data_IF_456198995370
#
_entry.id   IF_456198995370
#
_cell.length_a   1.000
_cell.length_b   1.000
_cell.length_c   1.000
_cell.angle_alpha   90.00
_cell.angle_beta   90.00
_cell.angle_gamma   90.00
#
_symmetry.space_group_name_H-M   'P 1'
#
loop_
_entity.id
_entity.type
_entity.pdbx_description
1 polymer ?
#
# COMPACT_ATOMS: atom_id res chain seq x y z
N UNK A 1 -0.52 -31.40 -22.82
CA UNK A 1 -0.79 -29.90 -22.82
C UNK A 1 -2.07 -29.50 -23.65
N UNK A 2 -3.60 -29.89 -23.22
CA UNK A 2 -4.95 -29.80 -24.55
C UNK A 2 -5.65 -29.63 -22.57
N UNK A 3 -4.96 -28.39 -21.60
CA UNK A 3 -6.60 -28.04 -20.86
C UNK A 3 -6.67 -26.49 -21.07
N UNK A 4 -6.40 -25.49 -22.16
CA UNK A 4 -6.10 -24.45 -22.14
C UNK A 4 -7.35 -23.54 -23.00
N UNK A 5 -7.91 -24.16 -23.38
CA UNK A 5 -9.05 -23.55 -24.87
C UNK A 5 -10.65 -23.55 -24.51
N UNK A 6 -11.12 -23.87 -23.05
CA UNK A 6 -12.44 -23.98 -22.72
C UNK A 6 -12.61 -23.28 -21.92
N UNK A 7 -12.07 -22.08 -21.19
CA UNK A 7 -11.80 -21.50 -20.16
C UNK A 7 -12.08 -19.76 -21.02
N UNK A 8 -11.62 -19.53 -22.31
CA UNK A 8 -11.67 -18.32 -22.88
C UNK A 8 -13.08 -18.22 -23.95
N UNK A 9 -13.71 -19.65 -23.97
CA UNK A 9 -15.16 -19.10 -24.90
C UNK A 9 -15.82 -19.14 -23.96
N UNK A 10 -16.20 -19.09 -22.86
CA UNK A 10 -17.17 -19.04 -22.04
C UNK A 10 -17.07 -17.23 -21.54
N UNK A 11 -15.98 -16.81 -21.22
CA UNK A 11 -15.75 -15.66 -21.09
C UNK A 11 -16.41 -14.40 -22.10
N UNK A 12 -16.30 -15.00 -23.42
CA UNK A 12 -16.84 -14.10 -24.63
C UNK A 12 -18.26 -14.35 -24.82
N UNK A 13 -18.78 -15.74 -24.56
CA UNK A 13 -19.99 -16.03 -24.83
C UNK A 13 -20.96 -15.34 -24.20
N UNK A 14 -21.10 -15.16 -22.82
CA UNK A 14 -21.77 -14.54 -21.82
C UNK A 14 -22.04 -12.95 -22.00
N UNK A 15 -20.98 -12.04 -21.96
CA UNK A 15 -21.49 -10.75 -22.55
C UNK A 15 -22.01 -10.66 -23.97
N UNK A 16 -21.34 -11.48 -25.08
CA UNK A 16 -22.51 -11.32 -26.23
C UNK A 16 -23.86 -11.90 -26.44
N UNK A 17 -23.93 -12.76 -25.50
CA UNK A 17 -25.42 -13.11 -25.24
C UNK A 17 -26.18 -12.39 -24.37
N UNK A 18 -25.76 -11.44 -23.44
CA UNK A 18 -26.32 -10.51 -22.77
C UNK A 18 -26.62 -9.22 -23.52
N UNK A 19 -26.09 -9.04 -24.39
CA UNK A 19 -26.14 -7.73 -26.17
C UNK A 19 -27.03 -8.27 -26.60
N UNK A 20 -27.12 -9.56 -26.82
CA UNK A 20 -27.80 -10.05 -28.31
C UNK A 20 -29.12 -10.14 -27.37
N UNK A 21 -29.90 -10.57 -26.17
CA UNK A 21 -30.85 -10.28 -25.16
C UNK A 21 -31.23 -9.21 -24.94
N UNK A 22 -30.37 -8.46 -25.03
CA UNK A 22 -30.64 -6.77 -24.78
C UNK A 22 -31.13 -5.82 -26.09
N UNK A 23 -30.47 -6.53 -27.18
CA UNK A 23 -30.87 -5.89 -27.95
C UNK A 23 -32.11 -6.61 -29.23
N UNK A 24 -32.38 -7.99 -28.87
CA UNK A 24 -33.66 -8.53 -29.55
C UNK A 24 -34.96 -8.39 -28.44
N UNK A 25 -34.63 -8.10 -27.36
CA UNK A 25 -35.36 -7.67 -26.57
C UNK A 25 -36.76 -6.40 -26.48
N UNK A 26 -35.38 -5.26 -26.77
CA UNK A 26 -35.79 -3.94 -27.01
C UNK A 26 -36.80 -3.56 -27.40
N UNK A 27 -37.09 -4.01 -28.75
CA UNK A 27 -38.52 -3.73 -29.72
C UNK A 27 -39.94 -4.49 -28.82
N UNK A 28 -39.23 -5.45 -28.28
CA UNK A 28 -40.73 -5.80 -27.46
C UNK A 28 -40.98 -5.20 -26.01
N UNK A 29 -40.22 -4.66 -25.30
CA UNK A 29 -40.03 -4.16 -23.84
C UNK A 29 -40.89 -2.63 -23.92
N UNK A 30 -39.99 -1.79 -25.64
CA UNK A 30 -40.43 -0.55 -25.50
C UNK A 30 -41.86 0.22 -25.40
N UNK A 31 -42.94 -0.44 -26.03
CA UNK A 31 -44.15 -0.29 -25.70
C UNK A 31 -45.02 0.09 -24.57
N UNK A 32 -43.93 -0.89 -23.26
CA UNK A 32 -44.08 -1.40 -21.86
C UNK A 32 -43.93 -0.38 -21.41
N UNK A 33 -42.82 -0.10 -21.63
CA UNK A 33 -42.13 1.11 -20.85
C UNK A 33 -42.21 2.47 -21.04
N UNK A 34 -42.50 2.80 -22.30
CA UNK A 34 -43.25 4.17 -22.37
C UNK A 34 -44.43 4.50 -21.73
N UNK A 35 -45.10 3.21 -21.58
CA UNK A 35 -46.76 3.36 -20.54
C UNK A 35 -45.75 3.83 -18.97
N UNK A 36 -45.05 2.78 -18.44
CA UNK A 36 -44.95 2.77 -17.50
C UNK A 36 -43.80 4.09 -16.50
N UNK A 37 -43.27 4.49 -17.79
CA UNK A 37 -42.01 6.11 -17.36
C UNK A 37 -43.20 7.25 -17.50
N UNK A 38 -44.56 7.09 -17.84
CA UNK A 38 -45.59 8.50 -17.15
C UNK A 38 -45.46 8.20 -15.65
N UNK A 39 -45.54 7.34 -15.07
CA UNK A 39 -45.94 6.95 -13.61
C UNK A 39 -44.86 7.29 -12.80
N UNK A 40 -44.39 8.11 -12.02
CA UNK A 40 -43.85 8.62 -11.36
C UNK A 40 -42.50 7.50 -9.97
N UNK A 41 -43.56 6.73 -9.74
CA UNK A 41 -43.13 5.19 -8.57
C UNK A 41 -42.00 4.60 -9.96
N UNK A 42 -42.30 4.68 -11.24
CA UNK A 42 -41.54 3.44 -11.95
C UNK A 42 -40.16 4.55 -12.33
N UNK A 43 -40.14 5.64 -12.12
CA UNK A 43 -39.24 6.38 -12.31
C UNK A 43 -38.55 6.80 -11.42
N UNK A 44 -38.62 6.83 -10.41
CA UNK A 44 -38.35 6.43 -9.12
C UNK A 44 -37.35 5.05 -8.72
N UNK A 45 -38.22 3.90 -9.82
CA UNK A 45 -37.40 2.80 -9.03
C UNK A 45 -36.51 2.59 -10.22
N UNK A 46 -36.45 3.15 -11.37
CA UNK A 46 -35.39 3.02 -12.64
C UNK A 46 -34.33 4.01 -11.91
N UNK A 47 -34.54 5.17 -11.21
CA UNK A 47 -33.51 5.94 -10.73
C UNK A 47 -32.75 5.05 -9.62
N UNK A 48 -33.54 4.68 -8.84
CA UNK A 48 -32.66 3.66 -7.63
C UNK A 48 -32.09 2.81 -8.30
N UNK A 49 -32.62 1.84 -9.48
CA UNK A 49 -31.59 0.51 -9.89
C UNK A 49 -30.47 1.32 -10.65
N UNK A 50 -30.51 2.14 -11.26
CA UNK A 50 -29.55 3.50 -12.10
C UNK A 50 -28.17 3.62 -11.08
N UNK A 51 -28.57 4.36 -9.90
CA UNK A 51 -27.98 4.59 -8.91
C UNK A 51 -27.50 3.92 -7.99
N UNK A 52 -28.05 2.74 -7.72
CA UNK A 52 -27.37 0.95 -7.24
C UNK A 52 -26.05 0.50 -8.42
N UNK A 53 -27.16 0.54 -9.38
CA UNK A 53 -25.71 0.02 -10.83
C UNK A 53 -24.77 0.74 -10.65
N UNK A 54 -24.56 2.15 -10.50
CA UNK A 54 -23.47 3.09 -10.55
C UNK A 54 -22.19 2.54 -8.92
N UNK A 55 -23.07 2.66 -8.06
CA UNK A 55 -22.96 1.87 -6.37
C UNK A 55 -22.06 0.42 -6.57
N UNK A 56 -22.69 -0.25 -7.25
CA UNK A 56 -22.00 -1.52 -7.41
C UNK A 56 -20.62 -1.38 -8.26
N UNK A 57 -20.61 -0.69 -9.61
CA UNK A 57 -20.03 -0.37 -10.40
C UNK A 57 -18.45 -0.34 -9.42
N UNK A 58 -18.58 1.33 -8.74
CA UNK A 58 -17.97 1.94 -8.14
C UNK A 58 -17.25 0.86 -6.81
N UNK A 59 -17.61 0.18 -6.58
CA UNK A 59 -17.74 -1.05 -5.56
C UNK A 59 -16.75 -2.08 -5.99
N UNK A 60 -17.15 -2.33 -7.70
CA UNK A 60 -16.09 -3.28 -8.24
C UNK A 60 -14.66 -2.62 -8.49
N UNK A 61 -14.98 -1.56 -8.99
CA UNK A 61 -13.83 -0.70 -9.61
C UNK A 61 -12.68 -0.63 -8.23
N UNK A 62 -13.26 -0.07 -7.24
CA UNK A 62 -12.16 0.01 -6.16
C UNK A 62 -11.52 -1.31 -5.69
N UNK A 63 -12.88 -2.59 -5.60
CA UNK A 63 -12.27 -3.80 -4.74
C UNK A 63 -11.18 -4.60 -5.91
N UNK A 64 -11.31 -3.85 -7.54
CA UNK A 64 -10.07 -3.96 -8.14
C UNK A 64 -8.99 -3.64 -8.18
N UNK A 65 -8.64 -2.07 -8.10
CA UNK A 65 -7.86 -0.96 -7.27
C UNK A 65 -7.21 -1.45 -6.08
N UNK A 66 -8.08 -2.39 -5.72
CA UNK A 66 -7.52 -2.75 -4.32
C UNK A 66 -6.24 -4.39 -4.88
N UNK A 67 -7.25 -4.51 -5.11
CA UNK A 67 -6.52 -6.16 -5.86
C UNK A 67 -5.12 -5.56 -6.19
N UNK A 68 -5.03 -5.09 -7.37
CA UNK A 68 -3.75 -4.60 -7.69
C UNK A 68 -2.80 -3.74 -6.56
N UNK A 69 -3.61 -3.34 -5.78
CA UNK A 69 -2.61 -2.61 -4.83
C UNK A 69 -1.88 -4.11 -3.98
N UNK A 70 -2.85 -4.71 -3.39
CA UNK A 70 -2.24 -5.56 -2.93
C UNK A 70 -1.39 -6.97 -3.65
N UNK A 71 -1.48 -6.96 -4.31
CA UNK A 71 -0.46 -7.54 -5.60
C UNK A 71 0.71 -7.09 -5.77
N UNK A 72 0.90 -5.93 -5.63
CA UNK A 72 1.71 -4.82 -6.03
C UNK A 72 2.73 -4.68 -4.89
N UNK A 73 2.16 -4.40 -3.37
CA UNK A 73 2.47 -3.77 -1.99
C UNK A 73 3.12 -5.72 -1.49
N UNK A 74 2.26 -6.82 -1.52
CA UNK A 74 2.44 -7.42 -0.28
C UNK A 74 3.98 -8.53 -0.94
N UNK A 75 4.55 -8.56 -2.69
CA UNK A 75 5.56 -9.29 -3.16
C UNK A 75 6.94 -8.06 -1.95
N UNK A 76 6.57 -6.69 -1.99
CA UNK A 76 7.66 -6.14 -1.78
C UNK A 76 8.27 -6.00 -0.30
N UNK A 77 6.80 -5.90 0.32
CA UNK A 77 7.54 -6.40 1.79
C UNK A 77 7.83 -7.34 1.59
N UNK A 78 7.31 -8.53 0.93
CA UNK A 78 8.43 -9.91 1.04
C UNK A 78 9.49 -10.45 1.13
N UNK A 79 9.89 -9.29 -0.09
CA UNK A 79 11.45 -9.17 -0.40
C UNK A 79 12.05 -8.48 0.58
N UNK A 80 11.61 -7.65 1.89
CA UNK A 80 12.46 -7.06 2.76
C UNK A 80 12.52 -8.11 4.08
N UNK A 81 11.48 -9.22 4.18
CA UNK A 81 12.03 -9.97 5.06
C UNK A 81 13.05 -11.24 4.76
N UNK A 82 13.24 -10.79 3.32
CA UNK A 82 14.04 -12.05 2.53
C UNK A 82 15.71 -11.74 2.77
N UNK A 83 16.54 -11.89 3.86
CA UNK A 83 17.95 -11.59 3.76
C UNK A 83 18.45 -12.72 2.52
N UNK A 84 19.34 -12.56 1.54
CA UNK A 84 20.18 -13.38 0.63
C UNK A 84 21.85 -12.75 1.29
N UNK A 85 22.52 -13.91 0.99
CA UNK A 85 24.32 -14.25 1.34
C UNK A 85 24.38 -13.14 0.74
N UNK A 86 25.61 -12.26 0.87
CA UNK A 86 26.56 -11.81 -0.28
C UNK A 86 27.69 -12.83 -0.74
N UNK A 87 27.82 -12.08 -2.43
CA UNK A 87 28.85 -13.28 -3.03
C UNK A 87 30.38 -13.26 -2.14
N UNK A 88 30.84 -13.00 -1.37
CA UNK A 88 32.01 -12.70 -0.43
C UNK A 88 31.97 -13.71 0.85
N UNK A 89 29.98 -14.29 1.41
CA UNK A 89 30.22 -15.18 2.05
C UNK A 89 29.95 -16.90 0.96
N UNK A 90 28.94 -16.44 -0.14
CA UNK A 90 28.74 -17.43 -0.95
C UNK A 90 28.98 -17.09 -2.44
N UNK A 91 29.62 -17.78 -3.26
CA UNK A 91 30.47 -17.50 -4.75
C UNK A 91 28.99 -17.89 -5.65
N UNK A 92 28.74 -18.48 -4.94
CA UNK A 92 27.41 -19.57 -6.63
C UNK A 92 26.25 -18.37 -6.50
N UNK A 93 25.74 -18.37 -5.12
CA UNK A 93 24.32 -17.89 -4.94
C UNK A 93 24.47 -16.63 -4.36
N UNK A 94 24.71 -15.84 -3.58
CA UNK A 94 25.00 -14.44 -3.14
C UNK A 94 24.98 -13.31 -4.34
N UNK A 95 24.28 -12.26 -3.55
CA UNK A 95 24.46 -10.98 -4.11
C UNK A 95 25.16 -10.52 -3.97
N UNK A 96 25.92 -9.25 -5.03
CA UNK A 96 26.60 -8.09 -4.54
C UNK A 96 26.32 -7.34 -4.18
N UNK A 97 26.66 -6.37 -2.62
CA UNK A 97 26.18 -5.71 -2.15
C UNK A 97 25.20 -4.77 -2.62
N UNK A 98 26.38 -4.27 -3.61
CA UNK A 98 25.75 -2.71 -4.31
C UNK A 98 24.36 -3.08 -5.00
N UNK A 99 24.49 -4.62 -5.60
CA UNK A 99 23.16 -5.15 -5.99
C UNK A 99 21.75 -4.87 -5.41
N UNK A 100 22.18 -5.36 -3.93
CA UNK A 100 21.45 -5.61 -2.94
C UNK A 100 21.09 -4.36 -2.47
N UNK A 101 21.90 -3.47 -2.02
CA UNK A 101 21.39 -2.11 -1.55
C UNK A 101 20.50 -1.51 -2.81
N UNK A 102 20.68 -1.06 -4.01
CA UNK A 102 19.87 -1.13 -4.97
C UNK A 102 18.66 -1.04 -5.21
N UNK A 103 18.54 -3.03 -4.68
CA UNK A 103 16.97 -3.45 -4.79
C UNK A 103 16.01 -2.91 -3.42
N UNK A 104 17.39 -3.30 -2.34
CA UNK A 104 16.12 -2.79 -1.17
C UNK A 104 15.76 -1.11 -1.37
N UNK A 105 16.96 -0.62 -1.45
CA UNK A 105 16.66 0.96 -1.78
C UNK A 105 15.13 1.15 -2.55
N UNK A 106 14.64 0.47 -3.83
CA UNK A 106 14.04 0.67 -4.92
C UNK A 106 12.68 0.12 -3.96
N UNK A 107 12.89 -1.01 -3.00
CA UNK A 107 11.65 -1.06 -2.53
C UNK A 107 11.09 -0.59 -1.16
N UNK A 108 11.86 0.25 -0.32
CA UNK A 108 11.89 1.24 0.56
C UNK A 108 11.11 2.28 -0.21
N UNK A 109 11.53 2.82 -1.15
CA UNK A 109 11.36 3.74 -1.94
C UNK A 109 9.72 3.71 -2.31
N UNK A 110 9.28 2.69 -2.94
CA UNK A 110 8.02 2.23 -3.37
C UNK A 110 6.97 2.20 -1.78
N UNK A 111 7.70 1.48 -1.18
CA UNK A 111 6.68 1.41 0.45
C UNK A 111 6.46 2.61 1.03
N UNK A 112 7.74 3.27 1.02
CA UNK A 112 7.60 5.00 1.49
C UNK A 112 6.49 5.94 1.02
N UNK A 113 6.06 5.37 -0.32
CA UNK A 113 5.19 5.94 -1.00
C UNK A 113 3.91 5.98 -0.50
N UNK A 114 3.37 4.81 0.42
CA UNK A 114 2.25 4.29 0.57
C UNK A 114 2.46 4.89 2.06
N UNK A 115 3.24 4.56 2.78
CA UNK A 115 3.59 4.79 3.99
C UNK A 115 3.43 5.88 4.81
N UNK A 116 4.02 7.04 3.79
CA UNK A 116 3.61 8.68 4.09
C UNK A 116 2.24 9.42 3.78
N UNK A 117 1.90 8.69 3.19
CA UNK A 117 -0.06 9.20 3.26
C UNK A 117 -0.17 8.71 4.70
N UNK A 118 -0.26 7.52 4.79
CA UNK A 118 -0.49 7.11 6.85
C UNK A 118 0.13 7.77 7.23
N UNK A 119 1.29 8.24 7.99
CA UNK A 119 1.86 8.80 8.57
C UNK A 119 1.49 9.97 8.33
N UNK A 120 1.45 11.07 7.28
CA UNK A 120 0.52 12.35 7.27
C UNK A 120 -0.62 12.33 8.24
N UNK A 121 -1.78 11.27 7.42
CA UNK A 121 -3.09 11.45 8.36
C UNK A 121 -3.07 11.11 9.88
N UNK A 122 -1.97 10.33 9.98
CA UNK A 122 -2.21 10.10 11.51
C UNK A 122 -1.64 11.43 12.46
N UNK A 123 -0.50 11.96 11.62
CA UNK A 123 0.27 13.20 12.15
C UNK A 123 -0.79 14.07 12.04
N UNK A 124 -1.26 14.66 11.54
CA UNK A 124 -2.20 15.47 11.02
C UNK A 124 -3.76 15.59 11.42
N UNK A 125 -3.89 16.09 12.82
CA UNK A 125 -4.95 16.16 13.46
C UNK A 125 -6.14 17.32 12.40
N UNK A 126 -7.75 16.66 12.13
CA UNK A 126 -8.53 16.86 11.65
C UNK A 126 -9.17 18.57 12.09
N UNK A 127 -8.61 18.80 13.41
CA UNK A 127 -9.24 20.20 13.80
C UNK A 127 -8.27 21.33 13.90
N UNK A 128 -7.44 21.81 13.40
CA UNK A 128 -6.21 22.57 13.17
C UNK A 128 -6.62 23.49 12.10
N UNK A 129 -7.38 24.46 12.67
CA UNK A 129 -7.89 25.84 12.01
C UNK A 129 -6.39 26.34 11.44
N UNK A 130 -5.64 26.08 10.07
CA UNK A 130 -4.40 26.67 9.72
C UNK A 130 -5.04 27.97 9.42
N UNK A 131 -4.98 28.92 9.99
CA UNK A 131 -4.77 30.48 9.81
C UNK A 131 -3.45 31.10 9.35
N UNK A 132 -3.71 31.07 7.53
CA UNK A 132 -2.81 31.91 6.68
C UNK A 132 -2.16 32.69 6.81
N UNK A 133 -1.22 32.33 7.30
CA UNK A 133 -0.19 33.71 7.43
C UNK A 133 1.04 33.87 6.55
N UNK A 134 0.38 34.30 5.73
CA UNK A 134 1.95 34.26 3.89
C UNK A 134 3.02 35.00 4.99
N UNK A 135 3.43 35.20 6.08
CA UNK A 135 4.47 36.24 6.75
C UNK A 135 4.80 35.73 7.69
N UNK A 136 4.99 34.42 7.81
CA UNK A 136 5.97 33.85 9.15
C UNK A 136 6.94 33.57 8.28
N UNK A 137 8.11 33.85 8.87
CA UNK A 137 9.34 33.00 9.13
C UNK A 137 9.51 31.86 9.37
N UNK A 138 8.70 31.59 10.42
CA UNK A 138 8.80 30.39 11.06
C UNK A 138 7.85 29.04 10.39
N UNK A 139 8.26 27.96 10.08
CA UNK A 139 7.26 26.44 9.51
C UNK A 139 5.85 26.54 10.13
N UNK A 140 5.49 26.67 9.44
CA UNK A 140 3.73 25.91 10.47
C UNK A 140 3.93 24.97 10.86
N UNK A 141 2.98 24.36 11.87
CA UNK A 141 2.50 22.92 12.36
C UNK A 141 2.26 21.79 10.98
N UNK A 142 1.93 22.31 10.25
CA UNK A 142 2.09 21.71 8.31
C UNK A 142 3.61 20.70 8.70
N UNK A 143 4.12 21.87 8.28
CA UNK A 143 5.63 21.40 7.94
C UNK A 143 6.38 20.53 8.74
N UNK A 144 5.99 21.11 10.31
CA UNK A 144 6.56 19.87 11.42
C UNK A 144 6.20 18.30 11.43
N UNK A 145 4.84 18.26 10.83
CA UNK A 145 4.52 17.07 10.47
C UNK A 145 5.10 16.28 9.67
N UNK A 146 5.20 17.19 8.83
CA UNK A 146 6.01 16.91 7.07
C UNK A 146 7.24 16.04 7.67
N UNK A 147 8.55 17.07 7.98
CA UNK A 147 9.55 16.70 8.85
C UNK A 147 9.59 15.22 9.41
N UNK A 148 8.09 15.21 10.25
CA UNK A 148 8.32 13.95 10.91
C UNK A 148 8.32 12.89 10.50
N UNK A 149 7.46 12.75 9.83
CA UNK A 149 6.77 12.22 8.71
C UNK A 149 7.79 11.48 7.94
N UNK A 150 8.39 12.61 7.07
CA UNK A 150 9.97 11.81 6.17
C UNK A 150 11.10 11.52 7.47
N UNK A 151 11.13 11.85 8.30
CA UNK A 151 11.45 11.16 9.15
C UNK A 151 10.91 9.00 10.22
N UNK A 152 10.20 9.07 10.00
CA UNK A 152 9.62 8.20 10.70
C UNK A 152 9.06 7.15 9.57
N UNK A 153 9.45 7.27 8.21
CA UNK A 153 9.60 5.97 7.11
C UNK A 153 10.43 5.95 6.81
N UNK A 154 11.38 6.24 6.93
CA UNK A 154 12.65 5.12 6.81
C UNK A 154 12.97 4.65 8.01
N UNK A 155 12.75 5.10 9.02
CA UNK A 155 12.67 4.50 10.50
C UNK A 155 12.24 3.21 10.52
N UNK A 156 10.88 3.12 10.41
CA UNK A 156 9.33 2.43 10.23
C UNK A 156 9.84 1.22 8.96
N UNK A 157 10.83 1.72 8.08
CA UNK A 157 11.25 0.25 7.45
C UNK A 157 11.93 0.05 7.44
N UNK A 158 13.23 0.65 8.54
CA UNK A 158 14.32 -0.05 8.54
C UNK A 158 13.64 -1.35 10.18
N UNK A 159 12.23 -0.54 10.60
CA UNK A 159 12.05 -1.53 11.47
C UNK A 159 11.71 -2.56 11.07
N UNK A 160 10.98 -2.79 10.31
CA UNK A 160 10.49 -4.04 9.54
C UNK A 160 11.51 -4.96 8.92
N UNK A 161 12.82 -4.57 8.86
CA UNK A 161 14.10 -5.17 7.58
C UNK A 161 14.32 -5.53 8.71
N UNK A 162 14.67 -5.49 9.89
CA UNK A 162 15.40 -5.91 11.34
C UNK A 162 14.49 -7.10 12.01
N UNK A 163 13.48 -6.35 12.06
CA UNK A 163 12.08 -7.24 13.04
C UNK A 163 12.01 -9.01 12.02
N UNK A 164 11.64 -8.55 10.98
CA UNK A 164 11.43 -9.46 9.62
C UNK A 164 12.81 -10.50 9.45
N UNK A 165 13.83 -10.28 10.22
CA UNK A 165 15.46 -11.09 9.87
C UNK A 165 15.50 -10.64 11.30
N UNK A 166 15.28 -11.66 12.08
CA UNK A 166 15.80 -12.07 13.16
C UNK A 166 17.36 -12.49 13.46
N UNK A 167 18.14 -11.62 13.93
CA UNK A 167 19.53 -12.14 14.40
C UNK A 167 19.91 -13.29 15.25
N UNK A 168 20.84 -14.24 15.10
CA UNK A 168 21.29 -14.60 16.18
C UNK A 168 22.17 -14.57 17.92
N UNK A 169 22.34 -13.20 17.59
CA UNK A 169 23.00 -12.56 18.71
C UNK A 169 22.40 -10.91 19.41
N UNK A 170 21.43 -10.56 18.86
CA UNK A 170 20.67 -9.67 19.43
C UNK A 170 19.08 -9.68 19.59
N UNK A 171 18.11 -11.15 19.27
CA UNK A 171 17.28 -11.79 19.43
C UNK A 171 17.58 -13.08 20.36
N UNK A 172 18.40 -13.02 20.97
CA UNK A 172 18.74 -14.34 22.27
C UNK A 172 17.59 -13.80 23.34
N UNK A 173 16.44 -13.42 22.90
CA UNK A 173 15.29 -14.16 23.76
C UNK A 173 15.06 -14.74 24.04
N UNK A 174 14.99 -15.31 26.11
CA UNK A 174 14.82 -16.47 26.01
C UNK A 174 13.63 -17.19 25.86
N UNK A 175 12.61 -17.11 25.05
CA UNK A 175 11.68 -17.45 24.35
C UNK A 175 12.19 -18.07 23.20
N UNK A 176 13.64 -17.60 22.36
CA UNK A 176 13.99 -18.34 21.11
C UNK A 176 14.69 -19.82 21.98
N UNK A 177 15.48 -19.25 23.09
CA UNK A 177 15.84 -20.41 23.56
C UNK A 177 15.57 -21.58 24.51
N UNK A 178 14.09 -21.10 24.56
CA UNK A 178 13.04 -22.04 25.16
C UNK A 178 13.36 -23.35 24.06
N UNK A 179 12.96 -23.00 22.77
CA UNK A 179 13.27 -24.30 22.20
C UNK A 179 14.38 -25.14 22.30
N UNK A 180 13.98 -26.64 22.56
CA UNK A 180 15.72 -27.19 23.03
C UNK A 180 15.93 -27.69 21.54
N UNK A 181 14.83 -27.74 20.33
CA UNK A 181 15.45 -28.77 19.10
C UNK A 181 15.38 -27.42 17.89
N UNK A 182 16.60 -27.70 16.90
CA UNK A 182 16.89 -26.78 15.93
C UNK A 182 15.67 -26.67 15.02
N UNK A 183 14.84 -27.98 14.81
CA UNK A 183 13.49 -27.79 14.37
C UNK A 183 12.64 -27.08 14.48
N UNK A 184 12.46 -27.03 15.92
CA UNK A 184 11.52 -26.22 16.58
C UNK A 184 11.96 -24.79 16.18
N UNK A 185 13.25 -24.63 16.28
CA UNK A 185 13.86 -23.19 16.16
C UNK A 185 13.31 -22.67 15.12
N UNK A 186 13.68 -23.30 14.01
CA UNK A 186 13.81 -22.56 12.69
C UNK A 186 12.19 -22.83 12.20
N UNK A 187 10.95 -23.50 12.60
CA UNK A 187 9.97 -23.49 12.15
C UNK A 187 9.49 -22.15 13.16
N UNK A 188 9.41 -22.11 14.48
CA UNK A 188 9.15 -20.66 15.09
C UNK A 188 9.58 -19.11 14.43
N UNK A 189 11.09 -19.23 13.89
CA UNK A 189 11.23 -18.05 13.17
C UNK A 189 10.61 -18.15 12.02
N UNK A 190 10.26 -19.08 11.09
CA UNK A 190 9.78 -19.09 9.74
C UNK A 190 8.05 -18.40 9.98
N UNK A 191 7.76 -18.86 11.10
CA UNK A 191 6.48 -18.59 11.72
C UNK A 191 6.49 -16.70 12.04
N UNK A 192 6.93 -16.05 13.02
CA UNK A 192 7.30 -15.16 13.13
C UNK A 192 7.80 -14.13 12.11
N UNK A 193 8.57 -14.46 11.73
CA UNK A 193 9.16 -13.56 10.13
C UNK A 193 7.68 -13.47 9.59
N UNK A 194 6.74 -14.55 8.60
CA UNK A 194 5.55 -14.13 8.41
C UNK A 194 4.68 -13.96 9.07
N UNK A 195 4.54 -13.52 10.10
CA UNK A 195 3.48 -12.86 10.93
C UNK A 195 3.62 -11.51 11.34
N UNK A 196 5.05 -11.15 11.41
CA UNK A 196 5.98 -9.83 11.09
C UNK A 196 5.58 -8.96 9.94
N UNK A 197 5.45 -9.65 8.40
CA UNK A 197 5.92 -9.49 7.40
C UNK A 197 3.86 -8.99 6.87
N UNK A 198 3.23 -10.11 7.02
CA UNK A 198 1.43 -10.17 7.50
C UNK A 198 1.03 -8.96 8.11
N UNK A 199 1.39 -8.63 9.27
CA UNK A 199 1.37 -7.82 9.95
C UNK A 199 1.59 -6.24 8.97
N UNK A 200 2.87 -5.87 8.50
CA UNK A 200 2.97 -4.80 8.41
C UNK A 200 1.95 -4.62 6.59
N UNK A 201 2.07 -5.84 5.82
CA UNK A 201 1.28 -6.03 4.72
C UNK A 201 0.17 -5.49 5.61
N UNK A 202 -0.65 -5.50 6.56
CA UNK A 202 -2.07 -5.67 6.98
C UNK A 202 -2.25 -4.17 7.40
N UNK A 203 -0.76 -3.10 8.05
CA UNK A 203 -1.03 -1.87 8.29
C UNK A 203 -0.70 -1.01 7.58
N UNK A 204 -0.13 -1.42 6.13
CA UNK A 204 -0.34 -0.93 5.03
C UNK A 204 -1.24 -0.69 4.04
N UNK A 205 -1.95 -2.01 4.09
CA UNK A 205 -3.44 -1.88 3.21
C UNK A 205 -4.64 -1.56 3.94
N UNK A 206 -4.69 -1.20 5.32
CA UNK A 206 -5.92 -0.82 6.07
C UNK A 206 -5.59 0.44 6.19
N UNK A 207 -4.02 1.39 5.60
CA UNK A 207 -4.30 2.92 5.92
C UNK A 207 -4.13 3.37 3.86
N UNK A 208 -4.08 2.33 3.36
CA UNK A 208 -4.72 2.70 1.63
C UNK A 208 -5.96 2.91 1.67
N UNK A 209 -6.47 1.70 2.01
CA UNK A 209 -8.14 1.87 2.40
C UNK A 209 -8.94 2.72 2.88
N UNK A 210 -8.40 3.12 4.34
CA UNK A 210 -8.72 4.26 5.11
C UNK A 210 -8.61 5.70 4.35
N UNK A 211 -7.33 5.74 3.78
CA UNK A 211 -7.17 7.22 2.75
C UNK A 211 -7.65 7.27 1.50
N UNK A 212 -8.70 5.83 0.84
CA UNK A 212 -9.57 6.08 -0.28
C UNK A 212 -10.54 6.55 0.46
N UNK A 213 -11.27 6.17 1.57
CA UNK A 213 -12.32 5.99 2.13
C UNK A 213 -12.64 7.08 2.38
N UNK A 214 -11.63 8.41 3.04
CA UNK A 214 -11.30 9.28 3.34
C UNK A 214 -11.65 10.72 2.42
N UNK A 215 -10.91 10.15 0.61
CA UNK A 215 -11.00 10.86 0.06
C UNK A 215 -12.50 11.02 -0.67
N UNK A 216 -12.90 9.73 -1.13
CA UNK A 216 -14.54 9.24 -1.09
C UNK A 216 -15.63 10.47 -0.63
N UNK A 217 -15.15 10.29 0.90
CA UNK A 217 -16.33 11.24 1.88
C UNK A 217 -16.09 12.17 1.40
N UNK A 218 -14.71 13.37 1.42
CA UNK A 218 -14.31 14.47 1.15
C UNK A 218 -14.94 14.47 -0.73
N UNK A 219 -14.96 14.02 -0.78
CA UNK A 219 -15.96 14.02 -2.08
C UNK A 219 -17.38 13.91 -2.36
N UNK A 220 -17.94 13.33 -1.66
CA UNK A 220 -18.69 13.03 -1.05
C UNK A 220 -19.74 14.11 -0.55
N UNK A 221 -18.75 15.26 0.50
CA UNK A 221 -19.04 16.47 0.89
C UNK A 221 -18.83 17.93 0.74
N UNK A 222 -18.10 17.60 -0.80
CA UNK A 222 -17.73 18.54 -1.45
C UNK A 222 -16.36 19.60 -0.83
N UNK A 223 -15.79 18.29 0.00
CA UNK A 223 -14.56 19.19 0.60
C UNK A 223 -13.43 18.30 0.64
N UNK A 224 -13.28 18.33 -1.12
CA UNK A 224 -11.52 17.32 -1.71
C UNK A 224 -10.81 18.00 -2.04
N UNK A 225 -10.79 19.24 -1.98
CA UNK A 225 -9.86 20.58 -2.10
C UNK A 225 -9.17 20.76 -0.63
N UNK A 226 -10.03 20.98 0.43
CA UNK A 226 -9.57 21.03 1.65
C UNK A 226 -8.93 20.03 2.29
N UNK A 227 -9.64 18.90 1.74
CA UNK A 227 -9.01 17.12 2.52
C UNK A 227 -7.46 17.11 1.66
N UNK A 228 -7.38 17.94 0.23
CA UNK A 228 -5.98 17.73 -0.62
C UNK A 228 -5.11 18.30 -0.14
N UNK A 229 -5.47 19.79 0.45
CA UNK A 229 -4.53 20.46 1.07
C UNK A 229 -3.36 19.99 2.36
N UNK A 230 -4.15 19.55 2.87
CA UNK A 230 -3.32 18.74 4.25
C UNK A 230 -2.21 17.85 3.74
N UNK A 231 -2.65 17.30 2.26
CA UNK A 231 -1.56 16.13 1.64
C UNK A 231 -0.24 17.43 0.57
N UNK A 232 -0.62 18.44 0.71
CA UNK A 232 0.90 18.92 0.25
C UNK A 232 0.89 20.17 1.32
N UNK A 233 2.34 20.19 1.28
CA UNK A 233 3.64 21.22 2.17
C UNK A 233 3.29 22.21 1.85
N UNK A 234 3.37 23.44 2.60
CA UNK A 234 2.92 25.23 2.11
C UNK A 234 4.68 25.83 2.88
N UNK A 235 5.21 24.77 2.06
CA UNK A 235 6.97 24.98 1.99
C UNK A 235 7.27 25.81 0.96
N UNK A 236 7.92 26.69 0.92
CA UNK A 236 8.81 26.90 -0.72
C UNK A 236 9.10 26.15 -1.38
N UNK A 237 9.45 26.57 -2.71
CA UNK A 237 9.88 25.35 -3.68
C UNK A 237 11.04 24.71 -3.30
N UNK A 238 11.71 25.79 -3.03
CA UNK A 238 13.28 25.61 -2.51
C UNK A 238 13.93 24.56 -1.43
N UNK A 239 12.68 25.14 -0.14
CA UNK A 239 12.61 23.90 0.83
C UNK A 239 12.47 22.63 0.24
N UNK A 240 10.84 22.84 -0.20
CA UNK A 240 10.30 21.46 -0.65
C UNK A 240 11.53 20.56 -1.55
N UNK A 241 12.30 21.21 -2.34
CA UNK A 241 13.53 20.33 -3.04
C UNK A 241 14.54 19.72 -2.01
N UNK A 242 14.75 20.85 -0.96
CA UNK A 242 15.68 20.03 -0.04
C UNK A 242 15.46 19.42 0.79
N UNK A 243 14.33 19.39 1.40
CA UNK A 243 13.37 18.03 2.25
C UNK A 243 13.53 16.91 1.09
N UNK A 244 12.81 17.11 -0.07
CA UNK A 244 12.85 15.68 -1.28
C UNK A 244 14.36 15.39 -1.17
N UNK A 245 15.37 15.61 -1.28
CA UNK A 245 16.44 15.23 -1.83
C UNK A 245 17.31 15.16 -0.51
N UNK A 246 17.10 15.69 0.92
CA UNK A 246 17.07 15.15 2.15
C UNK A 246 16.59 13.80 2.67
N UNK A 247 15.54 13.59 1.98
CA UNK A 247 14.55 12.24 2.19
C UNK A 247 15.28 10.62 1.28
N UNK A 248 15.64 11.33 -0.04
CA UNK A 248 16.27 10.01 -0.34
C UNK A 248 18.02 10.33 0.12
N UNK A 249 18.29 10.90 0.92
CA UNK A 249 19.41 10.38 1.28
C UNK A 249 19.50 9.94 3.03
N UNK A 250 18.24 10.01 3.54
CA UNK A 250 17.76 9.31 4.72
C UNK A 250 17.63 7.96 4.63
N UNK A 251 16.74 8.08 3.47
CA UNK A 251 16.19 6.54 2.88
C UNK A 251 17.50 5.35 2.60
N UNK A 252 18.58 6.29 2.10
CA UNK A 252 19.81 5.14 1.49
C UNK A 252 21.01 5.34 2.74
N UNK A 253 20.57 6.23 3.66
CA UNK A 253 21.48 5.64 4.78
C UNK A 253 21.02 4.41 5.73
N UNK A 254 19.57 4.70 5.70
CA UNK A 254 18.70 3.85 6.91
C UNK A 254 19.14 2.45 5.90
N UNK A 255 18.63 2.34 4.94
CA UNK A 255 18.42 1.29 3.55
C UNK A 255 20.37 0.82 3.97
N UNK A 256 21.35 1.20 4.10
CA UNK A 256 22.80 0.95 4.22
C UNK A 256 22.82 0.61 5.48
N UNK A 257 22.70 1.30 6.05
CA UNK A 257 22.88 1.05 7.97
C UNK A 257 21.75 -0.22 7.99
N UNK A 258 20.79 -0.57 7.76
CA UNK A 258 19.88 -1.66 8.09
C UNK A 258 20.77 -3.14 7.50
N UNK A 259 21.37 -3.29 6.24
CA UNK A 259 22.16 -3.96 5.64
C UNK A 259 23.82 -4.17 5.96
N UNK A 260 24.42 -3.12 6.80
CA UNK A 260 25.33 -3.29 7.72
C UNK A 260 25.34 -3.91 8.95
N UNK A 261 24.18 -3.58 9.42
CA UNK A 261 23.12 -4.05 11.25
C UNK A 261 23.13 -5.36 10.22
N UNK A 262 22.34 -6.07 9.20
CA UNK A 262 22.45 -7.51 9.38
C UNK A 262 23.19 -8.78 8.32
N UNK A 263 24.95 -7.83 8.06
CA UNK A 263 25.91 -7.99 7.90
C UNK A 263 26.57 -8.70 9.30
N UNK A 264 26.77 -7.66 9.74
CA UNK A 264 27.21 -7.61 11.34
C UNK A 264 26.60 -8.47 12.53
N UNK A 265 25.03 -8.79 11.97
CA UNK A 265 24.39 -9.25 13.04
C UNK A 265 23.64 -10.43 12.09
N UNK A 266 24.26 -11.60 11.63
CA UNK A 266 23.33 -12.80 10.95
C UNK A 266 22.07 -13.33 11.02
N UNK A 267 21.04 -13.06 10.04
CA UNK A 267 19.76 -14.00 10.65
C UNK A 267 20.18 -15.28 11.20
N UNK A 268 19.33 -15.67 11.59
CA UNK A 268 19.15 -17.43 11.69
C UNK A 268 18.52 -18.38 10.43
N UNK A 269 17.84 -17.47 9.28
CA UNK A 269 17.79 -18.30 7.95
C UNK A 269 18.37 -16.86 7.09
N UNK A 270 19.54 -17.72 6.28
CA UNK A 270 19.84 -17.11 4.86
C UNK A 270 19.60 -17.75 4.06
N UNK A 271 18.45 -17.61 2.71
CA UNK A 271 18.31 -17.80 1.82
C UNK A 271 19.66 -17.57 0.42
#
# INVERSE_FOLDING_TARGET
MVYSNRKNTFCVIFPVLIILICWFGYPYISPIFSNMLQNPFFILLIACIELLGVYLLLALLSAFIFFVFIWSVFPSISQLGVYKKLNTEDPLNGESLGTKIKKIYKINFILSIFLMIVILYFLYPSTGTTTFDSTATTFSEIDHIYILAFAFVPAFLLSIRVLANPTKNVFSSPIINYYAHPADKKEFIKSFKKDVISFYAALIMAAIIFFYLKIMQAQLNNQLEEELIKFYPQIDSIALCILIVTYFIILLITTAFGEWFLTKFPPYERL
#
